data_IF_156420594806
#
_entry.id   IF_156420594806
#
_cell.length_a   1.000
_cell.length_b   1.000
_cell.length_c   1.000
_cell.angle_alpha   90.00
_cell.angle_beta   90.00
_cell.angle_gamma   90.00
#
_symmetry.space_group_name_H-M   'P 1'
#
loop_
_entity.id
_entity.type
_entity.pdbx_description
1 polymer ?
#
# COMPACT_ATOMS: atom_id res chain seq x y z
N UNK A 1 -10.65 -11.26 13.79
CA UNK A 1 -11.16 -9.88 14.16
C UNK A 1 -10.70 -8.82 13.09
N UNK A 2 -9.05 -8.93 12.30
CA UNK A 2 -8.70 -8.26 11.32
C UNK A 2 -9.42 -9.20 9.70
N UNK A 3 -10.13 -9.82 9.62
CA UNK A 3 -10.35 -10.69 8.58
C UNK A 3 -10.41 -10.07 7.32
N UNK A 4 -11.11 -9.02 6.86
CA UNK A 4 -11.09 -8.32 5.73
C UNK A 4 -9.34 -7.55 5.33
N UNK A 5 -8.55 -7.63 6.10
CA UNK A 5 -7.38 -7.20 5.33
C UNK A 5 -6.62 -8.41 4.72
N UNK A 6 -6.85 -10.02 5.36
CA UNK A 6 -6.60 -11.06 4.81
C UNK A 6 -6.29 -11.29 3.62
N UNK A 7 -6.33 -10.15 2.67
CA UNK A 7 -6.96 -10.14 0.70
C UNK A 7 -6.11 -9.55 -0.06
N UNK A 8 -6.68 -8.65 -1.03
CA UNK A 8 -5.38 -7.88 -1.71
C UNK A 8 -6.16 -6.70 -1.19
N UNK A 9 -5.00 -5.76 -1.16
CA UNK A 9 -5.34 -4.12 -0.95
C UNK A 9 -4.80 -3.42 -1.83
N UNK A 10 -5.10 -2.32 -2.67
CA UNK A 10 -5.01 -1.72 -3.54
C UNK A 10 -3.92 -0.41 -2.67
N UNK A 11 -2.84 -0.18 -2.97
CA UNK A 11 -2.39 1.16 -3.20
C UNK A 11 -3.00 2.09 -4.14
N UNK A 12 -3.87 3.03 -3.75
CA UNK A 12 -5.07 3.51 -4.69
C UNK A 12 -3.63 4.83 -5.40
N UNK A 13 -3.76 5.19 -6.75
CA UNK A 13 -3.12 6.12 -7.25
C UNK A 13 -3.82 7.19 -6.93
N UNK A 14 -3.56 8.57 -6.88
CA UNK A 14 -4.13 9.97 -6.78
C UNK A 14 -3.93 10.10 -8.99
N UNK A 15 -4.99 10.64 -9.43
CA UNK A 15 -4.82 10.87 -10.94
C UNK A 15 -4.94 12.36 -11.00
N UNK A 16 -3.97 12.98 -11.98
CA UNK A 16 -3.83 14.17 -11.94
C UNK A 16 -4.16 14.72 -13.05
N UNK A 17 -5.00 15.63 -13.82
CA UNK A 17 -4.89 16.47 -15.17
C UNK A 17 -3.56 16.90 -15.23
N UNK A 18 -3.05 17.34 -16.78
CA UNK A 18 -2.17 18.04 -16.68
C UNK A 18 -1.44 19.18 -16.52
N UNK A 19 -2.25 19.95 -15.65
CA UNK A 19 -2.37 21.17 -15.04
C UNK A 19 -1.65 21.02 -13.65
N UNK A 20 -1.85 19.59 -12.80
CA UNK A 20 -1.53 18.77 -11.45
C UNK A 20 -2.76 19.12 -10.80
N UNK A 21 -3.80 19.25 -11.10
CA UNK A 21 -5.11 19.44 -10.25
C UNK A 21 -5.96 17.98 -10.70
N UNK A 22 -6.43 17.39 -9.17
CA UNK A 22 -6.75 16.55 -9.03
C UNK A 22 -7.83 15.78 -10.01
N UNK A 23 -7.81 14.73 -10.62
CA UNK A 23 -8.82 14.25 -11.48
C UNK A 23 -10.04 13.48 -10.74
N UNK A 24 -10.66 13.77 -10.40
CA UNK A 24 -11.72 12.86 -9.35
C UNK A 24 -12.71 11.92 -10.38
N UNK A 25 -12.83 12.36 -11.95
CA UNK A 25 -13.36 11.66 -12.06
C UNK A 25 -12.94 10.55 -12.83
N UNK A 26 -11.61 10.57 -12.93
CA UNK A 26 -10.46 9.28 -13.04
C UNK A 26 -10.72 8.46 -12.03
N UNK A 27 -10.31 9.20 -10.94
CA UNK A 27 -10.24 8.72 -9.14
C UNK A 27 -11.42 7.47 -8.95
N UNK A 28 -12.84 8.32 -9.45
CA UNK A 28 -14.12 7.54 -9.25
C UNK A 28 -13.95 6.04 -10.50
N UNK A 29 -13.86 6.85 -11.17
CA UNK A 29 -13.75 5.14 -12.37
C UNK A 29 -12.63 4.31 -12.16
N UNK A 30 -11.61 4.69 -11.38
CA UNK A 30 -10.75 3.30 -10.96
C UNK A 30 -11.15 2.89 -9.15
N UNK A 31 -11.95 3.71 -8.61
CA UNK A 31 -12.61 3.30 -7.46
C UNK A 31 -13.57 1.75 -7.51
N UNK A 32 -14.45 2.66 -9.02
CA UNK A 32 -15.50 1.55 -9.50
C UNK A 32 -14.76 0.56 -9.60
N UNK A 33 -14.17 0.19 -11.30
CA UNK A 33 -13.12 -0.58 -11.21
C UNK A 33 -12.30 -1.66 -10.41
N UNK A 34 -11.77 -1.58 -9.06
CA UNK A 34 -11.17 -1.99 -8.11
C UNK A 34 -12.67 -2.86 -7.02
N UNK A 35 -13.84 -2.35 -7.17
CA UNK A 35 -14.82 -2.73 -6.05
C UNK A 35 -15.16 -3.61 -7.52
N UNK A 36 -15.65 -3.36 -8.74
CA UNK A 36 -15.92 -4.66 -9.29
C UNK A 36 -14.95 -6.12 -9.69
N UNK A 37 -13.74 -5.54 -9.94
CA UNK A 37 -13.16 -6.47 -9.54
C UNK A 37 -12.35 -7.21 -7.95
N UNK A 38 -13.33 -7.21 -7.30
CA UNK A 38 -13.26 -8.00 -6.06
C UNK A 38 -11.93 -7.51 -5.31
N UNK A 39 -11.46 -6.07 -5.76
CA UNK A 39 -10.55 -5.57 -4.36
C UNK A 39 -10.69 -5.81 -3.16
N UNK A 40 -10.03 -6.36 -2.33
CA UNK A 40 -10.50 -6.72 -0.69
C UNK A 40 -10.46 -5.11 0.35
N UNK A 41 -9.95 -4.51 -0.20
CA UNK A 41 -9.98 -3.18 0.92
C UNK A 41 -8.89 -2.09 -0.22
N UNK A 42 -9.12 -0.75 0.33
CA UNK A 42 -8.30 0.19 -0.17
C UNK A 42 -6.95 1.52 0.62
N UNK A 43 -6.52 1.40 0.34
CA UNK A 43 -5.06 1.88 1.08
C UNK A 43 -5.24 3.42 0.32
N UNK A 44 -5.55 4.37 0.84
CA UNK A 44 -5.57 5.95 0.35
C UNK A 44 -4.49 6.77 0.81
N UNK A 45 -3.95 7.34 0.30
CA UNK A 45 -2.60 8.44 0.59
C UNK A 45 -2.05 7.88 0.90
N UNK A 46 -1.67 6.57 0.56
CA UNK A 46 -0.45 5.58 0.28
C UNK A 46 0.87 6.67 -0.29
N UNK A 47 2.12 6.09 -0.23
CA UNK A 47 3.36 6.48 -0.96
C UNK A 47 2.60 6.36 -2.89
N UNK A 48 2.21 5.72 -3.20
CA UNK A 48 1.65 5.08 -4.68
C UNK A 48 0.55 6.47 -4.81
N UNK A 49 -0.23 7.12 -3.73
CA UNK A 49 -1.21 7.94 -3.89
C UNK A 49 -0.59 9.33 -3.74
N UNK A 50 0.95 9.56 -4.01
CA UNK A 50 1.63 11.28 -4.07
C UNK A 50 1.31 11.56 -2.87
N UNK A 51 0.52 11.34 -1.91
CA UNK A 51 0.50 11.95 -0.64
C UNK A 51 1.51 13.52 -0.49
N UNK A 52 2.76 12.99 -0.40
CA UNK A 52 4.02 13.94 -0.14
C UNK A 52 3.62 14.83 -0.87
N UNK A 53 3.21 15.03 -2.37
CA UNK A 53 3.09 16.23 -3.01
C UNK A 53 1.89 17.21 -3.27
N UNK A 54 0.74 16.02 -1.90
CA UNK A 54 -0.69 16.96 -2.07
C UNK A 54 -0.90 17.82 -0.72
N UNK A 55 -1.27 18.88 -1.16
CA UNK A 55 -1.76 19.75 0.29
C UNK A 55 -2.62 18.90 1.38
N UNK A 56 -2.89 20.19 2.60
CA UNK A 56 -3.95 19.98 3.49
C UNK A 56 -5.29 19.77 2.85
N UNK A 57 -5.58 20.59 2.36
CA UNK A 57 -7.08 20.37 1.86
C UNK A 57 -7.49 19.42 0.41
N UNK A 58 -6.27 19.15 -0.14
CA UNK A 58 -6.36 17.97 -1.30
C UNK A 58 -6.48 17.27 -0.67
N UNK A 59 -5.97 16.44 0.26
CA UNK A 59 -5.93 15.00 1.27
C UNK A 59 -7.35 14.94 1.46
N UNK A 60 -8.08 16.06 2.38
CA UNK A 60 -9.55 16.19 2.79
C UNK A 60 -10.39 15.65 1.80
N UNK A 61 -10.36 16.82 1.20
CA UNK A 61 -10.66 16.74 -0.93
C UNK A 61 -11.23 14.99 -1.11
N UNK A 62 -9.45 14.44 -1.26
CA UNK A 62 -9.50 12.63 -1.76
C UNK A 62 -10.31 12.36 -0.87
N UNK A 63 -10.05 12.03 0.80
CA UNK A 63 -10.70 11.00 2.18
C UNK A 63 -12.16 11.39 1.80
N UNK A 64 -12.83 12.75 1.37
CA UNK A 64 -14.11 12.67 1.61
C UNK A 64 -14.98 11.91 0.15
N UNK A 65 -14.39 12.27 -0.85
CA UNK A 65 -14.20 11.74 -2.44
C UNK A 65 -14.25 10.13 -1.77
N UNK A 66 -13.63 9.75 -1.52
CA UNK A 66 -13.59 8.48 -1.30
C UNK A 66 -13.90 7.67 -0.54
N UNK A 67 -14.28 8.24 0.93
CA UNK A 67 -15.45 7.94 1.93
C UNK A 67 -16.83 7.48 1.13
N UNK A 68 -17.35 8.85 0.55
CA UNK A 68 -18.85 8.89 0.15
C UNK A 68 -19.00 8.15 -1.40
N UNK A 69 -17.58 7.78 -1.85
CA UNK A 69 -17.95 6.79 -2.85
C UNK A 69 -17.71 5.07 -2.91
N UNK A 70 -16.66 5.01 -2.18
CA UNK A 70 -16.76 3.53 -1.79
C UNK A 70 -18.25 3.25 -0.65
N UNK A 71 -18.82 4.43 0.04
CA UNK A 71 -20.15 3.50 1.03
C UNK A 71 -19.97 2.94 1.65
N UNK A 72 -19.30 2.60 2.15
CA UNK A 72 -18.75 0.94 3.01
C UNK A 72 -18.97 -0.03 2.32
N UNK A 73 -18.90 -0.18 1.11
CA UNK A 73 -18.54 -1.65 0.02
C UNK A 73 -16.95 -2.46 0.53
N UNK A 74 -15.97 -1.20 0.48
CA UNK A 74 -15.02 -1.92 1.19
C UNK A 74 -14.44 -1.69 2.27
N UNK A 75 -13.74 -1.92 2.92
CA UNK A 75 -12.71 -1.31 4.18
C UNK A 75 -11.85 -0.22 3.04
N UNK A 76 -11.77 0.95 3.87
CA UNK A 76 -10.79 2.01 3.45
C UNK A 76 -9.28 1.71 4.74
N UNK A 77 -8.56 2.00 4.62
CA UNK A 77 -7.03 2.57 5.32
C UNK A 77 -6.78 3.69 4.84
N UNK A 78 -6.04 4.23 5.78
CA UNK A 78 -5.52 5.59 5.59
C UNK A 78 -4.11 6.11 5.82
N UNK A 79 -3.41 6.35 5.19
CA UNK A 79 -2.01 6.59 5.09
C UNK A 79 -2.03 7.87 5.63
N UNK A 80 -1.46 7.81 6.94
CA UNK A 80 -0.87 8.84 7.72
C UNK A 80 0.74 8.75 8.11
N UNK A 81 1.53 9.49 8.00
CA UNK A 81 3.03 8.59 8.47
C UNK A 81 3.84 10.19 8.38
N UNK A 82 4.86 10.00 9.18
CA UNK A 82 6.13 11.44 8.78
C UNK A 82 7.10 10.98 9.58
N UNK A 83 8.22 11.84 9.54
CA UNK A 83 9.57 11.63 10.42
C UNK A 83 9.09 12.82 11.53
N UNK A 84 8.48 13.45 11.89
CA UNK A 84 8.06 13.98 12.97
C UNK A 84 7.40 13.43 13.71
N UNK A 85 7.08 13.02 14.93
CA UNK A 85 6.21 12.06 15.71
C UNK A 85 4.71 13.11 16.15
N UNK A 86 5.34 14.19 16.87
CA UNK A 86 4.11 15.42 17.02
C UNK A 86 3.27 15.43 15.76
N UNK A 87 3.88 15.63 14.48
CA UNK A 87 2.85 16.18 13.29
C UNK A 87 2.19 15.17 13.25
N UNK A 88 2.64 14.01 13.25
CA UNK A 88 1.79 12.47 13.06
C UNK A 88 0.17 12.68 13.90
N UNK A 89 0.68 12.94 15.89
CA UNK A 89 0.11 12.37 16.13
C UNK A 89 -1.11 14.22 16.08
N UNK A 90 -0.97 14.99 15.40
CA UNK A 90 -1.93 16.32 15.06
C UNK A 90 -2.44 16.23 14.07
N UNK A 91 -1.63 15.23 12.80
CA UNK A 91 -2.28 14.90 11.97
C UNK A 91 -3.50 14.37 11.80
N UNK A 92 -3.30 12.94 12.86
CA UNK A 92 -4.30 11.73 13.12
C UNK A 92 -5.72 12.80 13.94
N UNK A 93 -5.32 13.43 14.95
CA UNK A 93 -6.03 13.66 16.41
C UNK A 93 -7.03 14.68 14.99
N UNK A 94 -6.30 15.89 13.86
CA UNK A 94 -6.98 16.76 13.92
C UNK A 94 -7.86 16.24 12.16
N UNK A 95 -7.76 15.01 11.54
CA UNK A 95 -8.10 14.73 10.50
C UNK A 95 -9.29 14.10 10.87
N UNK A 96 -10.38 14.07 9.47
CA UNK A 96 -12.27 13.56 9.89
C UNK A 96 -11.61 11.78 9.67
N UNK A 97 -12.11 11.09 10.25
CA UNK A 97 -11.40 9.27 10.31
C UNK A 97 -13.20 8.50 10.34
N UNK A 98 -14.24 9.41 10.12
CA UNK A 98 -15.29 8.69 9.67
C UNK A 98 -15.22 8.18 8.59
N UNK A 99 -15.56 6.66 8.25
CA UNK A 99 -15.96 5.79 7.14
C UNK A 99 -14.38 5.37 6.85
N UNK A 100 -13.10 5.46 7.70
CA UNK A 100 -11.78 4.80 7.89
C UNK A 100 -11.85 3.72 8.91
N UNK A 101 -11.31 2.66 8.42
CA UNK A 101 -11.32 1.79 9.28
C UNK A 101 -9.81 1.38 9.93
N UNK A 102 -8.67 1.72 9.28
CA UNK A 102 -7.48 1.75 10.14
C UNK A 102 -6.30 2.51 9.54
N UNK A 103 -5.41 3.02 10.17
CA UNK A 103 -4.18 3.42 9.83
C UNK A 103 -3.30 3.27 9.10
N UNK A 104 -2.53 3.53 8.36
CA UNK A 104 -1.16 2.83 7.34
C UNK A 104 -0.16 3.67 7.56
N UNK A 105 0.66 3.68 8.81
CA UNK A 105 1.82 4.46 9.63
C UNK A 105 3.38 3.54 8.79
N UNK A 106 3.75 4.71 7.67
CA UNK A 106 5.21 4.85 7.56
C UNK A 106 6.32 4.28 8.55
N UNK A 107 7.25 3.97 8.25
CA UNK A 107 8.15 4.81 9.12
C UNK A 107 8.95 5.98 9.13
N UNK A 108 9.78 6.61 10.06
CA UNK A 108 10.01 7.80 9.74
C UNK A 108 11.34 7.94 8.94
N UNK A 109 11.37 8.69 7.84
CA UNK A 109 12.37 8.93 6.77
C UNK A 109 13.08 9.72 6.98
N UNK A 110 14.65 9.92 6.15
CA UNK A 110 15.06 10.74 6.35
C UNK A 110 16.64 10.99 7.76
N UNK A 111 15.64 11.56 8.77
CA UNK A 111 16.12 11.38 10.10
C UNK A 111 16.63 10.27 10.95
N UNK A 112 16.30 9.24 10.45
CA UNK A 112 16.78 7.71 10.50
C UNK A 112 17.23 7.02 11.98
N UNK A 113 16.00 7.33 13.03
CA UNK A 113 15.68 7.14 14.05
C UNK A 113 16.53 5.62 14.25
N UNK A 114 17.06 5.54 15.71
CA UNK A 114 17.26 4.51 16.25
C UNK A 114 16.17 3.26 16.17
N UNK A 115 16.01 1.88 16.77
CA UNK A 115 15.16 0.93 16.83
C UNK A 115 14.34 1.49 18.15
N UNK A 116 14.84 1.81 18.83
CA UNK A 116 14.17 2.35 20.40
C UNK A 116 13.69 3.91 19.84
N UNK A 117 13.99 4.59 18.90
CA UNK A 117 13.11 5.61 18.74
C UNK A 117 11.95 5.61 17.69
N UNK A 118 11.87 4.43 16.93
CA UNK A 118 10.79 3.41 16.12
C UNK A 118 10.13 3.35 17.21
N UNK A 119 10.21 2.32 18.15
CA UNK A 119 9.45 1.91 19.27
C UNK A 119 8.36 3.16 19.90
N UNK A 120 9.45 4.32 20.29
CA UNK A 120 8.45 4.81 20.91
C UNK A 120 7.84 6.02 20.05
N UNK A 121 8.10 6.19 18.57
CA UNK A 121 7.36 6.47 17.88
C UNK A 121 6.07 6.07 17.47
N UNK A 122 6.32 4.91 17.45
CA UNK A 122 4.80 3.97 17.29
C UNK A 122 3.98 4.04 18.65
N UNK A 123 4.62 3.98 19.67
CA UNK A 123 3.79 4.12 20.65
C UNK A 123 3.27 5.45 21.50
N UNK A 124 3.87 6.74 20.77
CA UNK A 124 2.70 8.05 20.35
C UNK A 124 1.84 7.72 19.29
N UNK A 125 1.90 7.49 18.95
CA UNK A 125 1.11 6.99 17.67
C UNK A 125 -0.21 6.29 17.58
N UNK A 126 0.12 5.09 18.24
CA UNK A 126 -0.72 4.19 18.88
C UNK A 126 -2.20 4.62 19.82
N UNK A 127 -0.65 5.67 21.12
CA UNK A 127 -1.84 5.70 21.80
C UNK A 127 -2.78 7.21 21.87
N UNK A 128 -2.36 8.04 20.41
CA UNK A 128 -2.98 9.24 20.23
C UNK A 128 -4.01 8.36 18.73
N UNK A 129 -4.16 7.34 18.07
CA UNK A 129 -5.13 7.03 17.12
C UNK A 129 -6.30 6.19 17.94
N UNK A 130 -7.52 6.72 17.50
CA UNK A 130 -9.00 5.79 17.93
C UNK A 130 -8.79 4.76 16.67
N UNK A 131 -7.83 5.02 16.03
CA UNK A 131 -7.94 3.37 14.59
C UNK A 131 -7.20 2.34 15.12
N UNK A 132 -7.04 1.50 14.36
CA UNK A 132 -5.93 0.40 14.30
C UNK A 132 -5.04 0.88 13.57
N UNK A 133 -3.63 0.49 14.15
CA UNK A 133 -2.46 0.64 12.83
C UNK A 133 -1.95 0.08 12.74
N UNK A 134 -1.32 -0.14 10.93
CA UNK A 134 -0.74 -1.02 10.52
C UNK A 134 0.25 -0.30 10.01
N UNK A 135 1.47 -1.03 10.96
CA UNK A 135 2.70 -0.35 10.47
C UNK A 135 3.65 -0.39 8.99
N UNK A 136 4.66 0.24 8.52
CA UNK A 136 4.73 0.29 7.45
C UNK A 136 6.03 0.72 7.01
N UNK A 137 7.18 -0.78 6.88
CA UNK A 137 8.28 -1.01 7.10
C UNK A 137 8.73 -0.90 5.38
N UNK A 138 9.37 -0.13 4.61
CA UNK A 138 10.34 0.47 3.29
C UNK A 138 11.07 1.06 3.31
N UNK A 139 12.46 0.25 3.65
CA UNK A 139 13.49 0.92 3.77
C UNK A 139 14.85 1.20 2.42
N UNK A 140 14.21 1.12 1.27
CA UNK A 140 14.35 1.68 0.28
C UNK A 140 13.82 2.76 -0.31
N UNK A 141 12.90 3.60 0.77
CA UNK A 141 12.61 4.71 0.19
C UNK A 141 12.71 5.34 2.04
N UNK A 142 12.63 5.03 3.28
CA UNK A 142 12.91 5.77 4.32
C UNK A 142 14.22 5.69 5.01
N UNK A 143 14.78 5.14 4.20
CA UNK A 143 16.32 5.09 4.46
C UNK A 143 16.69 4.49 5.44
N UNK A 144 15.79 3.59 6.67
CA UNK A 144 15.23 2.81 7.89
C UNK A 144 14.84 1.75 7.91
N UNK A 145 15.72 0.56 8.68
CA UNK A 145 14.92 -0.62 8.46
C UNK A 145 14.24 -0.62 9.97
N UNK A 146 12.92 -1.20 10.22
CA UNK A 146 11.97 -1.48 11.43
C UNK A 146 12.57 -2.92 11.30
N UNK A 147 13.48 -3.42 12.27
CA UNK A 147 13.86 -4.46 12.59
C UNK A 147 12.94 -5.67 12.98
N UNK A 148 13.20 -6.98 12.97
CA UNK A 148 12.03 -8.20 13.02
C UNK A 148 12.19 -7.49 14.92
N UNK A 149 13.09 -7.86 15.67
CA UNK A 149 12.92 -7.89 16.99
C UNK A 149 12.07 -6.20 17.34
N UNK A 150 11.81 -5.35 16.55
CA UNK A 150 11.15 -4.22 17.04
C UNK A 150 9.87 -4.08 16.27
N UNK A 151 9.30 -5.03 15.42
CA UNK A 151 8.69 -5.39 15.29
C UNK A 151 7.72 -6.28 15.97
N UNK A 152 8.28 -7.26 16.42
CA UNK A 152 8.00 -8.50 17.18
C UNK A 152 7.31 -7.45 19.19
N UNK A 153 8.30 -6.43 19.51
CA UNK A 153 8.11 -5.78 20.19
C UNK A 153 7.32 -4.84 20.48
N UNK A 154 7.12 -3.91 18.95
CA UNK A 154 5.42 -3.37 18.88
C UNK A 154 4.49 -4.22 18.86
N UNK A 155 4.27 -5.59 18.24
CA UNK A 155 3.12 -6.57 17.96
C UNK A 155 2.69 -6.41 19.57
N UNK A 156 4.16 -7.08 20.46
CA UNK A 156 3.45 -7.88 21.44
C UNK A 156 3.28 -6.37 22.66
N UNK A 157 3.31 -5.29 22.60
CA UNK A 157 3.54 -4.02 24.06
C UNK A 157 2.44 -3.29 23.30
N UNK A 158 1.93 -2.71 21.96
CA UNK A 158 1.48 -2.07 21.25
C UNK A 158 -0.13 -2.76 20.92
N UNK A 159 -1.51 -2.48 21.91
CA UNK A 159 -2.57 -3.61 21.40
C UNK A 159 -3.24 -2.72 20.26
N UNK A 160 -2.86 -1.44 20.07
CA UNK A 160 -3.70 -0.99 18.76
C UNK A 160 -2.83 -1.37 17.82
N UNK A 161 -1.38 -1.62 17.37
CA UNK A 161 -1.07 -1.97 16.02
C UNK A 161 -0.94 -3.30 16.21
N UNK A 162 -1.87 -3.30 14.65
CA UNK A 162 -2.89 -4.58 14.42
C UNK A 162 -2.07 -5.62 13.48
N UNK A 163 -0.77 -5.12 13.02
CA UNK A 163 0.10 -5.37 11.51
C UNK A 163 1.28 -4.77 11.19
N UNK A 164 1.87 -5.16 10.38
CA UNK A 164 2.99 -4.62 9.71
C UNK A 164 2.61 -4.86 7.77
N UNK A 165 2.71 -3.41 7.30
CA UNK A 165 2.97 -3.45 5.67
C UNK A 165 4.77 -3.82 5.61
N UNK A 166 4.87 -5.06 4.99
CA UNK A 166 6.37 -5.21 5.08
C UNK A 166 6.99 -5.34 3.52
N UNK A 167 7.57 -4.15 3.36
CA UNK A 167 8.25 -3.96 1.79
C UNK A 167 9.77 -4.13 1.79
N UNK A 168 10.69 -4.54 2.95
CA UNK A 168 11.80 -4.50 2.79
C UNK A 168 12.77 -4.97 1.85
N UNK A 169 11.85 -5.81 1.43
CA UNK A 169 12.09 -7.66 0.51
C UNK A 169 13.16 -8.32 0.81
N UNK A 170 12.85 -8.40 2.35
CA UNK A 170 14.39 -9.01 3.28
C UNK A 170 13.16 -10.26 3.85
N UNK A 171 13.32 -11.54 2.71
CA UNK A 171 12.40 -12.91 3.10
C UNK A 171 12.83 -13.55 4.12
N UNK A 172 14.39 -13.23 4.90
CA UNK A 172 14.69 -13.97 6.35
C UNK A 172 13.79 -13.42 7.26
N UNK A 173 14.17 -11.42 7.83
CA UNK A 173 13.41 -10.80 8.50
C UNK A 173 11.80 -11.20 8.42
N UNK A 174 11.12 -11.30 7.21
CA UNK A 174 9.23 -11.77 7.17
C UNK A 174 9.59 -13.15 7.94
N UNK A 175 10.51 -14.24 7.45
CA UNK A 175 9.89 -15.12 7.95
C UNK A 175 9.97 -15.39 9.43
N UNK A 176 11.04 -14.82 10.35
CA UNK A 176 11.60 -14.00 11.49
C UNK A 176 10.18 -13.52 12.09
N UNK A 177 9.15 -12.74 11.52
CA UNK A 177 8.35 -11.72 11.92
C UNK A 177 7.07 -13.00 12.04
N UNK A 178 6.36 -13.74 10.78
CA UNK A 178 5.73 -14.75 11.21
C UNK A 178 5.69 -15.49 12.13
N UNK A 179 7.01 -16.49 12.07
CA UNK A 179 7.30 -17.52 13.14
C UNK A 179 6.97 -16.93 14.51
N UNK A 180 6.99 -15.92 14.61
CA UNK A 180 6.75 -15.03 16.45
C UNK A 180 6.07 -14.34 16.52
N UNK A 181 5.58 -13.74 15.56
CA UNK A 181 4.30 -12.92 15.76
C UNK A 181 3.06 -13.45 16.76
N UNK A 182 2.21 -12.53 17.75
CA UNK A 182 1.17 -13.00 17.91
C UNK A 182 0.14 -13.17 17.36
N UNK A 183 -0.75 -14.58 17.35
CA UNK A 183 -1.69 -14.92 16.24
C UNK A 183 -2.73 -13.73 15.79
N UNK A 184 -2.73 -12.89 16.61
CA UNK A 184 -3.79 -11.56 15.81
C UNK A 184 -3.43 -10.72 14.89
N UNK A 185 -1.79 -10.52 15.04
CA UNK A 185 -1.10 -9.78 14.30
C UNK A 185 -0.74 -10.01 12.64
N UNK A 186 -0.77 -9.07 12.08
CA UNK A 186 -1.13 -9.40 10.47
C UNK A 186 0.60 -8.92 9.91
N UNK A 187 1.40 -9.97 9.17
CA UNK A 187 1.83 -9.47 8.19
C UNK A 187 1.47 -9.44 6.62
N UNK A 188 1.51 -8.28 6.10
CA UNK A 188 1.12 -8.32 4.87
C UNK A 188 1.82 -7.38 3.87
N UNK A 189 2.26 -8.35 2.54
CA UNK A 189 3.08 -7.68 1.89
C UNK A 189 2.88 -6.64 1.21
N UNK A 190 4.07 -5.87 1.45
CA UNK A 190 4.07 -4.53 0.82
C UNK A 190 5.49 -4.68 -0.58
N UNK A 191 5.16 -6.05 -1.15
CA UNK A 191 6.22 -6.02 -2.71
C UNK A 191 5.25 -6.80 -3.40
N UNK A 192 5.02 -6.54 -4.72
CA UNK A 192 4.13 -7.31 -5.58
C UNK A 192 5.22 -8.68 -5.87
N UNK A 193 6.10 -8.66 -6.51
CA UNK A 193 6.81 -9.31 -7.03
C UNK A 193 7.49 -10.96 -5.87
N UNK A 194 7.69 -10.36 -4.03
CA UNK A 194 7.63 -11.21 -3.27
C UNK A 194 6.10 -11.58 -2.60
N UNK A 195 5.05 -11.25 -2.68
CA UNK A 195 3.82 -11.50 -2.33
C UNK A 195 3.71 -13.12 -2.24
N UNK A 196 3.89 -13.66 -3.37
CA UNK A 196 3.56 -15.14 -3.43
C UNK A 196 4.00 -15.99 -2.46
N UNK A 197 5.42 -15.38 -2.27
CA UNK A 197 6.51 -16.29 -1.62
C UNK A 197 5.86 -15.64 0.20
N UNK A 198 6.26 -14.63 0.22
CA UNK A 198 5.64 -14.16 1.83
C UNK A 198 3.97 -15.02 2.03
N UNK A 199 3.07 -14.78 0.92
CA UNK A 199 2.07 -15.46 1.45
C UNK A 199 2.31 -17.44 1.75
N UNK A 200 2.95 -17.76 0.95
CA UNK A 200 3.58 -18.88 0.95
C UNK A 200 4.38 -19.59 2.56
N UNK A 201 4.93 -18.06 3.38
CA UNK A 201 5.55 -18.80 4.19
C UNK A 201 4.69 -18.16 5.92
N UNK A 202 3.33 -17.53 5.22
CA UNK A 202 1.99 -17.41 6.17
C UNK A 202 2.07 -16.28 6.15
N UNK A 203 2.55 -15.55 5.39
CA UNK A 203 1.61 -14.16 5.24
C UNK A 203 0.14 -14.05 5.47
N UNK A 204 -0.21 -12.58 5.28
CA UNK A 204 -1.78 -12.80 5.61
C UNK A 204 -2.57 -11.99 4.64
N UNK A 205 -2.15 -10.99 3.39
CA UNK A 205 -2.37 -10.59 2.18
C UNK A 205 -1.28 -9.94 1.76
N UNK A 206 -1.76 -8.45 1.19
CA UNK A 206 -0.90 -7.83 0.39
C UNK A 206 -1.74 -6.43 0.29
N UNK A 207 -0.71 -5.35 0.63
CA UNK A 207 -0.94 -3.89 -0.23
C UNK A 207 -0.26 -3.65 -1.86
N UNK A 208 -0.55 -4.11 -2.64
CA UNK A 208 -0.54 -4.37 -3.74
C UNK A 208 -0.49 -2.89 -4.72
N UNK A 209 0.41 -2.16 -5.44
CA UNK A 209 0.68 -1.58 -6.28
C UNK A 209 -0.03 -1.96 -8.06
N UNK A 210 0.45 -3.14 -8.07
CA UNK A 210 0.15 -3.73 -9.63
C UNK A 210 -1.57 -3.58 -9.62
N UNK A 211 -2.27 -4.30 -8.43
CA UNK A 211 -3.58 -4.09 -8.22
C UNK A 211 -4.36 -3.01 -8.30
N UNK A 212 -3.96 -2.14 -9.05
CA UNK A 212 -4.69 -0.81 -9.45
C UNK A 212 -5.14 -1.00 -11.01
N UNK A 213 -3.99 -1.64 -11.47
CA UNK A 213 -4.18 -2.06 -12.78
C UNK A 213 -4.98 -3.55 -13.24
N UNK A 214 -4.63 -4.38 -12.27
CA UNK A 214 -5.01 -6.05 -12.13
C UNK A 214 -5.46 -6.46 -11.12
N UNK A 215 -6.50 -5.48 -10.58
CA UNK A 215 -7.39 -5.54 -9.63
C UNK A 215 -7.69 -7.21 -9.03
N UNK A 216 -8.48 -8.07 -10.53
CA UNK A 216 -8.91 -9.15 -10.22
C UNK A 216 -7.72 -10.32 -10.39
N UNK A 217 -6.71 -9.97 -11.12
CA UNK A 217 -5.90 -11.35 -11.13
C UNK A 217 -5.10 -11.46 -9.68
N UNK A 218 -4.58 -10.49 -9.30
CA UNK A 218 -4.08 -9.79 -7.72
C UNK A 218 -4.96 -10.64 -6.59
N UNK A 219 -6.28 -10.42 -6.47
CA UNK A 219 -7.02 -10.65 -5.57
C UNK A 219 -7.53 -12.14 -5.70
N UNK A 220 -7.21 -12.99 -7.01
CA UNK A 220 -7.43 -14.08 -7.16
C UNK A 220 -6.38 -14.81 -6.58
N UNK A 221 -5.01 -14.15 -7.22
CA UNK A 221 -3.69 -14.98 -6.54
C UNK A 221 -3.37 -15.15 -5.58
N UNK A 222 -4.31 -14.05 -4.28
CA UNK A 222 -4.24 -13.97 -3.03
C UNK A 222 -5.24 -14.89 -2.24
N UNK A 223 -6.35 -15.22 -2.86
CA UNK A 223 -7.30 -16.06 -2.84
C UNK A 223 -6.80 -17.54 -2.68
N UNK A 224 -6.20 -17.60 -3.71
CA UNK A 224 -5.76 -19.28 -4.62
C UNK A 224 -4.52 -19.39 -2.87
N UNK A 225 -3.57 -18.72 -2.62
CA UNK A 225 -2.63 -18.67 -1.48
C UNK A 225 -3.09 -18.65 0.34
N UNK A 226 -4.69 -18.52 0.26
CA UNK A 226 -5.46 -18.40 1.79
C UNK A 226 -5.89 -19.67 1.88
N UNK A 227 -6.49 -19.95 0.40
CA UNK A 227 -6.80 -21.75 0.16
C UNK A 227 -5.99 -22.51 0.09
N UNK A 228 -4.63 -22.64 0.14
CA UNK A 228 -3.52 -23.10 -0.22
C UNK A 228 -3.11 -24.06 -1.38
N UNK A 229 -3.67 -23.27 -2.86
CA UNK A 229 -4.05 -23.35 -4.06
C UNK A 229 -2.50 -22.81 -4.76
N UNK A 230 -1.59 -23.21 -4.29
CA UNK A 230 -0.18 -22.50 -4.68
C UNK A 230 0.30 -22.50 -6.48
N UNK A 231 -0.27 -23.82 -6.97
CA UNK A 231 0.13 -23.94 -8.23
C UNK A 231 -0.58 -23.10 -9.09
N UNK A 232 -2.21 -22.49 -8.86
CA UNK A 232 -2.89 -22.02 -9.42
C UNK A 232 -2.44 -20.35 -9.04
N UNK A 233 -2.05 -19.87 -8.06
CA UNK A 233 -1.51 -18.72 -7.51
C UNK A 233 -0.09 -18.64 -8.28
N UNK A 234 0.91 -19.32 -8.51
CA UNK A 234 2.31 -19.82 -9.33
C UNK A 234 1.67 -19.00 -10.67
N UNK A 235 0.71 -19.91 -11.18
CA UNK A 235 0.06 -19.42 -12.56
C UNK A 235 -0.03 -17.80 -12.51
N UNK A 236 -0.91 -17.45 -11.74
CA UNK A 236 -1.17 -15.46 -11.95
C UNK A 236 0.55 -14.90 -11.35
N UNK A 237 1.05 -15.59 -10.90
CA UNK A 237 1.77 -14.83 -10.29
C UNK A 237 2.76 -14.74 -11.25
N UNK A 238 3.53 -15.62 -11.88
CA UNK A 238 4.59 -15.46 -13.25
C UNK A 238 3.69 -14.73 -14.58
N UNK A 239 2.57 -15.10 -14.60
CA UNK A 239 2.04 -14.02 -15.74
C UNK A 239 2.02 -12.98 -15.52
N UNK A 240 1.98 -11.76 -14.69
CA UNK A 240 2.35 -11.12 -13.82
C UNK A 240 3.58 -10.47 -13.81
N UNK A 241 4.57 -11.31 -13.32
CA UNK A 241 5.97 -10.88 -12.91
C UNK A 241 7.16 -10.14 -13.88
N UNK A 242 6.78 -10.20 -14.73
CA UNK A 242 7.61 -9.41 -16.09
C UNK A 242 6.77 -7.93 -15.90
N UNK A 243 5.40 -7.42 -15.85
CA UNK A 243 4.99 -6.37 -15.66
C UNK A 243 5.02 -5.65 -14.51
N UNK A 244 4.78 -6.75 -13.24
CA UNK A 244 5.49 -6.50 -12.29
C UNK A 244 6.62 -5.59 -11.80
N UNK A 245 7.73 -6.36 -12.30
CA UNK A 245 9.35 -5.87 -12.63
C UNK A 245 9.57 -4.21 -13.45
N UNK A 246 8.63 -4.31 -14.77
CA UNK A 246 8.90 -3.07 -15.43
C UNK A 246 8.46 -1.66 -14.85
N UNK A 247 7.05 -2.03 -14.13
CA UNK A 247 6.36 -0.81 -13.54
C UNK A 247 7.25 -0.07 -12.49
N UNK A 248 8.28 -0.55 -11.56
CA UNK A 248 9.26 -0.53 -10.56
C UNK A 248 10.45 -0.11 -11.13
N UNK A 249 10.74 -0.57 -12.53
CA UNK A 249 12.31 -0.17 -12.93
C UNK A 249 12.93 1.30 -12.95
N UNK A 250 11.95 1.95 -12.89
CA UNK A 250 12.27 3.68 -12.62
C UNK A 250 11.70 4.05 -11.12
N UNK A 251 11.04 4.44 -11.02
CA UNK A 251 9.94 5.00 -9.79
C UNK A 251 8.71 4.64 -9.82
N UNK A 252 8.01 4.01 -8.86
CA UNK A 252 6.77 3.73 -8.41
C UNK A 252 5.95 5.80 -7.84
N UNK A 253 5.25 6.07 -8.08
CA UNK A 253 3.87 5.06 -8.89
C UNK A 253 4.04 5.74 -10.62
N UNK A 254 4.89 6.08 -11.29
CA UNK A 254 5.33 6.22 -12.75
C UNK A 254 5.21 5.24 -13.47
N UNK A 255 5.53 4.25 -13.50
CA UNK A 255 5.37 2.95 -13.92
C UNK A 255 3.47 2.46 -13.92
N UNK A 256 3.04 2.19 -12.61
CA UNK A 256 1.71 2.17 -13.00
C UNK A 256 1.03 2.90 -13.19
N UNK A 257 1.13 4.42 -13.11
CA UNK A 257 0.38 5.42 -14.29
C UNK A 257 0.58 5.20 -15.44
N UNK A 258 1.86 5.10 -15.79
CA UNK A 258 2.06 4.43 -17.56
C UNK A 258 1.30 3.08 -17.54
N UNK A 259 0.96 2.05 -17.55
CA UNK A 259 0.19 0.74 -17.24
C UNK A 259 -1.54 1.81 -17.51
N UNK A 260 -1.77 2.23 -15.95
CA UNK A 260 -3.21 3.01 -16.23
C UNK A 260 -3.50 3.56 -17.50
N UNK A 261 -2.19 4.46 -18.29
CA UNK A 261 -2.68 5.25 -19.22
C UNK A 261 -3.09 4.27 -20.19
N UNK A 262 -2.29 3.45 -20.90
CA UNK A 262 -2.21 2.45 -21.97
C UNK A 262 -3.50 1.57 -21.76
N UNK A 263 -4.14 0.95 -20.39
CA UNK A 263 -5.31 0.65 -20.08
C UNK A 263 -6.43 1.19 -20.59
N UNK A 264 -6.17 2.82 -20.61
CA UNK A 264 -7.45 3.73 -20.45
C UNK A 264 -8.17 3.63 -19.51
N UNK A 265 -7.26 3.99 -18.31
CA UNK A 265 -7.87 3.64 -16.78
C UNK A 265 -7.78 5.01 -16.29
N UNK A 266 -6.69 5.46 -16.66
CA UNK A 266 -6.38 6.95 -15.55
C UNK A 266 -5.17 7.45 -16.80
N UNK A 267 -5.16 9.07 -16.47
CA UNK A 267 -3.71 9.54 -17.20
C UNK A 267 -2.57 9.71 -16.59
N UNK A 268 -1.23 9.46 -17.73
CA UNK A 268 0.23 9.31 -17.04
C UNK A 268 0.34 10.81 -16.26
N UNK A 269 -0.23 11.08 -15.81
CA UNK A 269 -0.08 12.84 -15.32
C UNK A 269 0.92 13.02 -13.55
N UNK A 270 2.00 13.00 -13.45
CA UNK A 270 2.55 13.16 -12.39
C UNK A 270 2.90 14.02 -11.90
N UNK A 271 3.01 14.45 -10.19
CA UNK A 271 3.44 16.13 -9.65
C UNK A 271 5.33 16.04 -9.16
N UNK A 272 5.63 16.32 -9.66
CA UNK A 272 7.39 16.71 -9.35
C UNK A 272 7.52 16.81 -7.75
N UNK A 273 8.48 16.42 -7.45
CA UNK A 273 9.59 15.86 -8.48
C UNK A 273 9.42 14.25 -9.21
N UNK A 274 8.57 13.96 -9.15
CA UNK A 274 8.08 12.98 -10.15
C UNK A 274 7.71 13.15 -11.31
N UNK A 275 8.30 12.30 -12.70
CA UNK A 275 7.75 12.32 -13.95
C UNK A 275 7.62 11.07 -14.46
N UNK A 276 6.59 10.78 -15.67
CA UNK A 276 6.38 9.82 -16.23
C UNK A 276 7.56 8.93 -16.59
N UNK A 277 7.51 7.85 -16.98
CA UNK A 277 8.74 6.86 -17.07
C UNK A 277 9.61 7.54 -18.56
N UNK A 278 10.32 7.35 -18.84
CA UNK A 278 11.03 6.79 -20.38
C UNK A 278 10.45 6.37 -21.32
N UNK A 279 10.61 7.16 -22.48
CA UNK A 279 10.16 6.29 -23.74
C UNK A 279 10.74 4.63 -23.89
N UNK A 280 11.49 3.81 -23.36
CA UNK A 280 12.21 3.02 -23.35
C UNK A 280 11.12 1.85 -22.20
N UNK A 281 10.98 2.41 -21.45
CA UNK A 281 10.35 2.07 -19.96
C UNK A 281 8.89 1.83 -20.58
N UNK A 282 7.94 2.76 -21.18
CA UNK A 282 6.96 3.15 -21.18
C UNK A 282 6.53 1.86 -22.86
N UNK A 283 7.23 2.13 -23.53
CA UNK A 283 7.31 0.91 -24.74
C UNK A 283 7.48 -0.57 -23.71
N UNK A 284 8.37 -0.81 -23.11
CA UNK A 284 8.38 -2.21 -22.61
C UNK A 284 6.90 -2.25 -21.89
N UNK A 285 6.60 -1.65 -20.92
CA UNK A 285 5.11 -2.01 -20.33
C UNK A 285 3.88 -2.22 -21.12
N UNK A 286 3.86 -1.24 -22.21
CA UNK A 286 2.77 -1.85 -24.07
C UNK A 286 2.62 -3.00 -24.11
N UNK A 287 4.74 -3.13 -24.31
CA UNK A 287 4.53 -4.54 -25.49
C UNK A 287 4.10 -5.62 -24.42
N UNK A 288 4.16 -5.81 -22.60
CA UNK A 288 3.94 -6.58 -21.66
C UNK A 288 2.86 -6.65 -21.44
N UNK A 289 1.60 -5.80 -21.33
CA UNK A 289 0.22 -5.57 -21.50
C UNK A 289 -0.33 -6.05 -22.45
N UNK A 290 0.34 -6.29 -23.61
CA UNK A 290 -0.20 -6.98 -24.94
C UNK A 290 -0.04 -7.97 -25.23
N UNK A 291 0.84 -8.96 -24.37
CA UNK A 291 0.90 -10.09 -24.46
C UNK A 291 0.00 -11.12 -23.11
N UNK A 292 -0.45 -9.98 -22.16
CA UNK A 292 -0.95 -10.62 -20.90
C UNK A 292 -3.00 -11.06 -21.25
#
# INVERSE_FOLDING_TARGET
MYTAYKSAGVALITPFHKDGSIDFKSLERLIEYQITNNIGYFVVLGTTGESATLNKDEKVAIIDFVVELVNKRKPIILGIGGNNTQEVVNCINSTNLDGIEAILSVAPSYNKPSQSGIFQHYKYIANASPLPIIIYNVPSRTGVNISAETTLKIANELKNVIGIKEASGNLPQIMHIINNKPKNFLVISGDDALTLPTMALGGDGVISVIANAYPKEFSKLIHFCLDGKYDEAKTIHYKLLDIINAIFLEVSPAGIKAALEILKLAPNNLRLPLVPVGKTTNSLISKLIQNL
#
